data_IF_532014720647
#
_entry.id   IF_532014720647
#
_cell.length_a   1.000
_cell.length_b   1.000
_cell.length_c   1.000
_cell.angle_alpha   90.00
_cell.angle_beta   90.00
_cell.angle_gamma   90.00
#
_symmetry.space_group_name_H-M   'P 1'
#
loop_
_entity.id
_entity.type
_entity.pdbx_description
1 polymer ?
#
# COMPACT_ATOMS: atom_id res chain seq x y z
N UNK A 1 56.98 14.04 8.08
CA UNK A 1 56.66 14.73 7.43
C UNK A 1 56.30 14.53 6.10
N UNK A 2 55.02 14.61 5.89
CA UNK A 2 54.29 14.89 4.77
C UNK A 2 52.96 14.58 4.80
N UNK A 3 52.02 15.26 4.35
CA UNK A 3 51.05 15.64 4.08
C UNK A 3 49.55 15.64 3.82
N UNK A 4 48.44 16.05 4.32
CA UNK A 4 47.37 15.65 4.64
C UNK A 4 46.58 16.61 3.38
N UNK A 5 45.70 15.82 2.56
CA UNK A 5 44.94 17.13 1.66
C UNK A 5 43.22 15.81 1.00
N UNK A 6 42.15 16.17 1.79
CA UNK A 6 41.47 15.91 1.91
C UNK A 6 40.09 16.89 0.53
N UNK A 7 39.75 16.42 -0.95
CA UNK A 7 39.45 16.82 -1.45
C UNK A 7 37.45 17.85 -1.21
N UNK A 8 37.71 19.07 -1.29
CA UNK A 8 36.45 19.62 -0.73
C UNK A 8 35.46 19.42 -1.75
N UNK A 9 34.13 18.89 -1.61
CA UNK A 9 33.04 19.70 -2.25
C UNK A 9 31.67 19.02 -1.80
N UNK A 10 31.99 19.50 -0.47
CA UNK A 10 30.89 19.53 0.72
C UNK A 10 30.73 20.99 1.29
N UNK A 11 31.19 22.22 0.74
CA UNK A 11 30.41 23.61 1.45
C UNK A 11 29.59 24.43 0.87
N UNK A 12 28.96 24.16 0.46
CA UNK A 12 27.89 25.30 -0.42
C UNK A 12 26.49 24.76 -0.09
N UNK A 13 26.21 24.05 0.80
CA UNK A 13 24.25 24.01 1.05
C UNK A 13 23.82 23.85 2.46
N UNK A 14 24.73 24.49 3.32
CA UNK A 14 24.14 24.85 5.20
C UNK A 14 24.81 26.43 4.97
N UNK A 15 24.11 27.36 4.81
CA UNK A 15 24.57 28.69 4.84
C UNK A 15 23.45 29.60 4.78
N UNK A 16 22.24 28.99 4.69
CA UNK A 16 20.88 30.30 4.70
C UNK A 16 19.62 29.84 5.57
N UNK A 17 19.71 29.30 6.43
CA UNK A 17 19.31 29.16 7.82
C UNK A 17 19.46 29.55 9.28
N UNK A 18 20.19 30.84 9.25
CA UNK A 18 20.59 31.60 10.41
C UNK A 18 20.39 32.98 10.45
N UNK A 19 18.93 33.64 10.66
CA UNK A 19 18.82 34.88 10.90
C UNK A 19 17.64 34.70 12.10
N UNK A 20 18.06 34.62 12.68
CA UNK A 20 17.34 34.75 14.35
C UNK A 20 17.53 35.97 14.67
N UNK A 21 16.06 37.27 14.77
CA UNK A 21 16.35 38.30 14.81
C UNK A 21 15.06 38.60 16.21
N UNK A 22 15.30 38.99 17.53
CA UNK A 22 13.91 38.20 18.38
C UNK A 22 13.13 39.74 18.83
N UNK A 23 12.19 39.45 18.88
CA UNK A 23 11.48 40.71 19.58
C UNK A 23 10.15 39.98 20.83
N UNK A 24 10.39 39.68 21.92
CA UNK A 24 9.23 39.04 22.58
C UNK A 24 8.61 40.57 22.85
N UNK A 25 6.93 40.57 22.69
CA UNK A 25 5.92 40.73 23.67
C UNK A 25 4.91 40.66 24.71
N UNK A 26 4.48 40.53 25.85
CA UNK A 26 3.37 39.68 26.23
C UNK A 26 1.59 40.11 25.79
N UNK A 27 0.46 39.31 25.83
CA UNK A 27 -0.74 39.72 25.53
C UNK A 27 -1.19 38.15 27.03
N UNK A 28 -1.22 38.95 28.08
CA UNK A 28 -2.45 39.20 28.91
C UNK A 28 -4.04 38.53 28.50
N UNK A 29 -3.90 37.14 29.87
CA UNK A 29 -5.49 37.18 29.53
C UNK A 29 -6.26 37.87 30.88
N UNK A 30 -7.53 37.85 30.60
CA UNK A 30 -8.40 37.92 31.36
C UNK A 30 -9.65 36.91 31.34
N UNK A 31 -10.67 37.01 32.55
CA UNK A 31 -10.92 36.01 33.69
C UNK A 31 -11.99 34.95 33.57
N UNK A 32 -12.05 34.07 34.58
CA UNK A 32 -12.97 33.36 34.89
C UNK A 32 -14.32 33.11 35.32
N UNK A 33 -15.57 33.51 34.90
CA UNK A 33 -16.75 33.45 35.75
C UNK A 33 -17.91 32.75 35.46
N UNK A 34 -18.64 31.66 35.69
CA UNK A 34 -19.82 31.36 36.53
C UNK A 34 -20.68 30.16 35.26
N UNK A 35 -20.80 29.43 35.85
CA UNK A 35 -21.99 28.66 35.36
C UNK A 35 -23.15 29.03 35.85
N UNK A 36 -24.18 27.91 34.89
CA UNK A 36 -25.72 28.20 35.75
C UNK A 36 -25.88 26.44 35.63
N UNK A 37 -26.49 25.94 36.42
CA UNK A 37 -26.52 24.65 36.81
C UNK A 37 -28.25 24.13 36.46
N UNK A 38 -28.65 22.52 35.91
CA UNK A 38 -29.53 21.77 36.10
C UNK A 38 -30.72 22.01 34.84
N UNK A 39 -30.98 20.83 34.17
CA UNK A 39 -32.19 20.16 34.50
C UNK A 39 -31.84 18.70 33.50
N UNK A 40 -32.09 17.58 33.63
CA UNK A 40 -32.00 16.57 33.46
C UNK A 40 -34.33 16.26 33.39
N UNK A 41 -34.74 15.79 31.88
CA UNK A 41 -34.94 14.37 32.28
C UNK A 41 -35.44 13.58 31.24
N UNK A 42 -34.82 12.06 31.72
CA UNK A 42 -35.21 10.95 31.20
C UNK A 42 -36.52 10.59 31.55
N UNK A 43 -37.37 9.71 31.10
CA UNK A 43 -37.39 8.71 30.05
C UNK A 43 -38.77 9.02 28.79
N UNK A 44 -38.76 8.11 27.55
CA UNK A 44 -39.69 7.37 26.85
C UNK A 44 -39.76 6.37 26.26
N UNK A 45 -40.11 4.89 26.56
CA UNK A 45 -39.68 3.85 25.95
C UNK A 45 -40.79 3.34 25.35
N UNK A 46 -40.65 3.04 24.20
CA UNK A 46 -41.61 1.72 23.44
C UNK A 46 -40.76 1.08 22.62
N UNK A 47 -40.83 -0.39 23.58
CA UNK A 47 -40.21 -1.02 22.29
C UNK A 47 -40.97 -1.85 21.08
N UNK A 48 -40.64 -2.49 20.78
CA UNK A 48 -41.60 -2.90 19.23
C UNK A 48 -40.45 -3.92 18.36
N UNK A 49 -40.41 -5.27 19.36
CA UNK A 49 -40.22 -6.60 18.76
C UNK A 49 -39.74 -6.78 17.18
N UNK A 50 -38.49 -7.74 17.05
CA UNK A 50 -38.96 -8.97 16.59
C UNK A 50 -38.38 -9.31 15.00
N UNK A 51 -37.23 -9.76 15.01
CA UNK A 51 -37.28 -11.29 14.45
C UNK A 51 -36.66 -10.66 12.97
N UNK A 52 -35.24 -10.94 11.91
CA UNK A 52 -34.77 -11.42 11.27
C UNK A 52 -32.99 -11.43 11.35
N UNK A 53 -32.93 -12.33 12.15
CA UNK A 53 -31.80 -13.46 12.01
C UNK A 53 -31.91 -13.62 10.15
N UNK A 54 -30.38 -12.73 9.69
CA UNK A 54 -30.07 -12.59 8.25
C UNK A 54 -28.93 -13.13 8.50
N UNK A 55 -28.26 -14.59 8.61
CA UNK A 55 -27.32 -15.38 8.24
C UNK A 55 -26.10 -14.42 6.96
N UNK A 56 -25.81 -13.06 7.17
CA UNK A 56 -24.40 -12.86 6.32
C UNK A 56 -23.57 -13.68 7.22
N UNK A 57 -23.53 -14.96 6.75
CA UNK A 57 -22.00 -15.78 6.49
C UNK A 57 -21.48 -15.52 4.91
N UNK A 58 -21.06 -14.37 5.22
CA UNK A 58 -19.83 -13.92 4.71
C UNK A 58 -18.94 -14.88 5.40
N UNK A 59 -17.58 -15.48 4.91
CA UNK A 59 -16.67 -16.08 5.51
C UNK A 59 -15.77 -14.46 5.59
N UNK A 60 -15.84 -14.41 6.92
CA UNK A 60 -15.22 -13.31 7.47
C UNK A 60 -13.45 -13.77 7.05
N UNK A 61 -12.70 -12.88 6.04
CA UNK A 61 -11.58 -13.38 5.45
C UNK A 61 -10.75 -13.72 6.73
N UNK A 62 -10.22 -15.16 7.21
CA UNK A 62 -9.89 -15.52 8.18
C UNK A 62 -7.93 -15.32 8.07
N UNK A 63 -7.38 -13.70 7.54
CA UNK A 63 -6.32 -13.57 7.55
C UNK A 63 -6.34 -11.77 7.13
N UNK A 64 -5.69 -11.24 7.58
CA UNK A 64 -5.50 -9.68 7.76
C UNK A 64 -5.45 -8.93 6.05
N UNK A 65 -6.03 -7.84 6.07
CA UNK A 65 -5.87 -7.14 5.23
C UNK A 65 -4.90 -5.76 5.49
N UNK A 66 -4.24 -5.58 4.44
CA UNK A 66 -3.56 -4.17 4.74
C UNK A 66 -3.63 -3.19 3.66
N UNK A 67 -3.94 -1.98 3.83
CA UNK A 67 -4.32 -0.68 3.18
C UNK A 67 -3.01 0.03 3.20
N UNK A 68 -2.10 0.54 2.60
CA UNK A 68 -1.27 1.42 2.20
C UNK A 68 -1.50 2.17 0.66
N UNK A 69 -2.63 2.30 0.74
CA UNK A 69 -2.89 2.91 -0.37
C UNK A 69 -2.91 4.64 -0.33
N UNK A 70 -2.46 5.28 -1.13
CA UNK A 70 -2.13 6.91 -1.01
C UNK A 70 -1.53 7.41 0.27
N UNK A 71 -0.19 6.62 0.55
CA UNK A 71 0.72 6.66 1.50
C UNK A 71 1.83 7.94 1.05
N UNK A 72 1.83 7.97 -0.03
CA UNK A 72 3.15 8.89 -0.67
C UNK A 72 4.63 7.94 -0.65
N UNK A 73 4.52 6.70 -0.70
CA UNK A 73 5.55 5.66 -0.26
C UNK A 73 6.28 5.66 -1.14
N UNK A 74 7.54 5.82 -1.46
CA UNK A 74 9.05 5.60 -2.44
C UNK A 74 9.24 4.40 -2.40
N UNK A 75 9.44 4.03 -1.52
CA UNK A 75 9.78 1.72 -1.05
C UNK A 75 8.71 1.53 -0.79
N UNK A 76 8.33 -0.02 -0.42
CA UNK A 76 7.47 -0.89 0.44
C UNK A 76 8.16 -0.46 1.65
N UNK A 77 8.01 -0.42 2.56
CA UNK A 77 7.98 -1.50 4.42
C UNK A 77 8.51 -2.55 4.04
N UNK A 78 9.63 -2.59 4.74
CA UNK A 78 10.08 -3.94 4.92
C UNK A 78 9.37 -4.91 5.82
N UNK A 79 8.48 -4.45 7.15
CA UNK A 79 7.49 -5.33 7.67
C UNK A 79 6.65 -6.18 6.96
N UNK A 80 6.12 -5.33 5.79
CA UNK A 80 4.50 -5.74 5.42
C UNK A 80 5.64 -7.06 4.89
N UNK A 81 6.34 -7.39 4.33
CA UNK A 81 7.07 -8.82 3.79
C UNK A 81 7.51 -9.33 4.96
N UNK A 82 7.33 -9.51 6.11
CA UNK A 82 7.18 -10.56 7.32
C UNK A 82 5.87 -10.19 7.31
N UNK A 83 4.42 -9.99 7.16
CA UNK A 83 3.50 -10.33 7.34
C UNK A 83 2.76 -11.87 6.72
N UNK A 84 3.03 -12.63 7.50
CA UNK A 84 2.52 -13.83 6.33
C UNK A 84 1.11 -14.32 6.91
N UNK A 85 0.38 -13.47 7.47
CA UNK A 85 -1.17 -13.61 7.49
C UNK A 85 -1.81 -12.95 6.87
N UNK A 86 -0.92 -12.14 5.71
CA UNK A 86 -1.72 -11.26 4.99
C UNK A 86 -2.69 -11.69 3.65
N UNK A 87 -3.99 -11.60 3.75
CA UNK A 87 -4.93 -12.03 2.56
C UNK A 87 -4.89 -11.41 1.47
N UNK A 88 -4.80 -9.80 2.21
CA UNK A 88 -5.16 -8.78 0.83
C UNK A 88 -4.21 -7.64 1.31
N UNK A 89 -3.54 -7.35 0.30
CA UNK A 89 -2.91 -5.79 0.31
C UNK A 89 -2.63 -5.41 -0.95
N UNK A 90 -2.84 -3.92 -0.32
CA UNK A 90 -3.06 -2.86 -1.26
C UNK A 90 -2.21 -1.34 -1.34
N UNK A 91 -1.15 -1.54 -2.16
CA UNK A 91 0.11 -0.04 -2.31
C UNK A 91 -0.25 0.18 -3.44
N UNK A 92 -1.63 0.97 -3.98
CA UNK A 92 -2.12 1.61 -4.52
C UNK A 92 -1.51 3.13 -4.57
N UNK A 93 -1.68 3.67 -5.84
CA UNK A 93 -1.70 5.44 -5.45
C UNK A 93 -0.38 6.21 -5.01
N UNK A 94 0.63 5.47 -4.71
CA UNK A 94 2.12 5.93 -4.64
C UNK A 94 2.95 6.03 -4.90
N UNK A 95 4.43 6.33 -4.56
CA UNK A 95 5.14 6.51 -5.64
C UNK A 95 6.42 5.06 -5.73
N UNK A 96 6.07 4.35 -6.04
CA UNK A 96 6.86 3.16 -5.27
C UNK A 96 7.59 2.71 -7.04
N UNK A 97 8.80 2.88 -6.77
CA UNK A 97 9.85 2.77 -8.04
C UNK A 97 10.56 1.55 -7.89
N UNK A 98 10.71 1.29 -9.27
CA UNK A 98 12.00 0.00 -9.28
C UNK A 98 10.98 -1.57 -9.27
N UNK A 99 11.50 -2.51 -8.44
CA UNK A 99 11.05 -3.38 -8.86
C UNK A 99 10.42 -4.30 -7.40
N UNK A 100 9.81 -4.70 -7.85
CA UNK A 100 8.93 -5.28 -6.01
C UNK A 100 9.90 -6.12 -5.67
N UNK A 101 10.30 -6.35 -4.51
CA UNK A 101 11.31 -6.93 -3.58
C UNK A 101 10.68 -8.52 -3.99
N UNK A 102 12.04 -9.32 -3.61
CA UNK A 102 11.51 -10.78 -3.84
C UNK A 102 11.41 -11.66 -2.55
N UNK A 103 11.05 -11.30 -1.56
CA UNK A 103 10.65 -11.00 -0.50
C UNK A 103 9.16 -11.30 -0.35
N UNK A 104 8.48 -10.82 -1.36
CA UNK A 104 6.80 -11.22 -1.29
C UNK A 104 6.84 -12.63 -1.58
N UNK A 105 7.65 -13.43 -1.79
CA UNK A 105 7.07 -14.42 -1.80
C UNK A 105 6.80 -15.28 -0.17
N UNK A 106 7.11 -14.68 0.49
CA UNK A 106 6.97 -15.02 2.23
C UNK A 106 5.39 -14.55 2.55
N UNK A 107 4.44 -13.65 1.64
CA UNK A 107 3.18 -14.07 1.56
C UNK A 107 2.28 -14.89 1.04
N UNK A 108 2.50 -16.24 1.39
CA UNK A 108 1.51 -17.31 0.89
C UNK A 108 0.41 -16.93 0.88
N UNK A 109 -0.41 -16.25 1.98
CA UNK A 109 -1.59 -16.11 1.87
C UNK A 109 -2.74 -14.86 1.23
N UNK A 110 -1.67 -14.74 0.52
CA UNK A 110 -1.95 -13.13 -0.15
C UNK A 110 -3.17 -13.85 -1.20
N UNK A 111 -4.03 -13.43 -1.00
CA UNK A 111 -4.98 -13.55 -2.38
C UNK A 111 -5.35 -12.49 -3.14
N UNK A 112 -5.39 -11.03 -2.74
CA UNK A 112 -5.23 -9.78 -3.48
C UNK A 112 -4.10 -9.34 -3.68
N UNK A 113 -3.77 -8.48 -4.51
CA UNK A 113 -2.35 -7.60 -4.45
C UNK A 113 -2.90 -6.75 -5.78
N UNK A 114 -2.73 -5.30 -4.74
CA UNK A 114 -3.37 -4.18 -5.69
C UNK A 114 -2.12 -3.24 -5.28
N UNK A 115 -0.99 -2.83 -6.77
CA UNK A 115 0.05 -2.09 -6.69
C UNK A 115 -0.38 -0.96 -7.55
N UNK A 116 -1.48 -0.91 -8.65
CA UNK A 116 -1.86 0.12 -9.48
C UNK A 116 -1.54 1.61 -9.10
N UNK A 117 -1.16 2.34 -10.18
CA UNK A 117 -0.65 3.57 -9.95
C UNK A 117 0.34 3.98 -9.33
N UNK A 118 1.57 3.70 -9.87
CA UNK A 118 2.90 3.75 -9.41
C UNK A 118 4.03 3.79 -10.02
N UNK A 119 5.65 3.94 -10.11
CA UNK A 119 5.85 3.74 -10.82
C UNK A 119 6.99 2.73 -11.18
N UNK A 120 6.50 1.81 -10.89
CA UNK A 120 7.06 -0.07 -10.58
C UNK A 120 7.54 -0.36 -11.93
N UNK A 121 9.07 -0.85 -12.00
CA UNK A 121 9.05 -0.96 -13.55
C UNK A 121 9.34 -3.06 -13.80
N UNK A 122 9.53 -3.66 -12.77
CA UNK A 122 9.42 -4.90 -12.72
C UNK A 122 8.43 -6.00 -11.77
N UNK A 123 8.73 -6.91 -11.61
CA UNK A 123 8.13 -8.03 -10.84
C UNK A 123 9.14 -9.27 -10.67
N UNK A 124 9.72 -9.72 -9.46
CA UNK A 124 10.47 -10.90 -9.46
C UNK A 124 10.02 -11.84 -9.83
N UNK A 125 10.57 -13.13 -10.33
CA UNK A 125 10.48 -14.48 -10.78
C UNK A 125 9.87 -15.24 -9.14
N UNK A 126 10.15 -14.54 -7.74
CA UNK A 126 9.48 -14.91 -6.65
C UNK A 126 7.77 -15.13 -6.56
N UNK A 127 7.42 -13.84 -7.35
CA UNK A 127 5.89 -13.03 -7.76
C UNK A 127 4.73 -14.58 -8.24
N UNK A 128 5.63 -15.73 -8.49
CA UNK A 128 4.83 -17.09 -9.36
C UNK A 128 4.83 -17.90 -7.63
N UNK A 129 5.41 -17.36 -6.64
CA UNK A 129 5.43 -18.54 -5.39
C UNK A 129 3.89 -17.65 -4.40
N UNK A 130 3.43 -17.28 -5.10
CA UNK A 130 1.69 -16.46 -4.28
C UNK A 130 0.72 -17.61 -4.93
N UNK A 131 1.04 -18.65 -4.13
CA UNK A 131 -0.11 -20.27 -4.84
C UNK A 131 -1.84 -19.77 -4.42
N UNK A 132 -1.50 -18.26 -3.78
CA UNK A 132 -3.35 -18.37 -3.04
C UNK A 132 -3.78 -16.93 -3.90
N UNK A 133 -3.00 -16.42 -4.50
CA UNK A 133 -3.03 -15.07 -5.58
C UNK A 133 -4.59 -15.26 -6.29
N UNK A 134 -5.46 -14.29 -6.31
CA UNK A 134 -6.73 -14.67 -7.01
C UNK A 134 -6.63 -13.32 -8.28
N UNK A 135 -6.28 -11.96 -7.50
CA UNK A 135 -6.57 -10.88 -8.22
C UNK A 135 -4.76 -9.88 -8.17
N UNK A 136 -4.73 -9.73 -9.14
CA UNK A 136 -3.03 -9.25 -9.28
C UNK A 136 -3.45 -7.93 -10.40
N UNK A 137 -3.26 -6.34 -9.62
CA UNK A 137 -3.66 -5.12 -10.00
C UNK A 137 -2.19 -4.67 -10.37
N UNK A 138 -1.82 -4.17 -11.81
CA UNK A 138 -0.37 -3.76 -12.06
C UNK A 138 -0.41 -2.37 -12.67
N UNK A 139 -2.04 -1.87 -13.12
CA UNK A 139 -2.35 -1.35 -13.54
C UNK A 139 -1.63 -0.19 -13.39
N UNK A 140 -1.52 1.30 -14.86
CA UNK A 140 -1.08 2.82 -14.47
C UNK A 140 0.45 2.58 -13.69
N UNK A 141 1.53 1.37 -14.10
CA UNK A 141 2.93 1.61 -14.06
C UNK A 141 3.62 1.35 -15.18
N UNK A 142 5.16 1.00 -14.84
CA UNK A 142 5.97 1.09 -16.23
C UNK A 142 6.68 -0.12 -16.47
N UNK A 143 6.35 -1.25 -15.99
CA UNK A 143 6.02 -2.72 -16.34
C UNK A 143 6.25 -2.52 -17.83
N UNK A 144 7.45 -3.09 -18.35
CA UNK A 144 8.24 -2.92 -19.70
C UNK A 144 8.18 -4.93 -19.78
N UNK A 145 8.40 -5.85 -19.12
CA UNK A 145 8.18 -6.95 -18.83
C UNK A 145 8.15 -7.84 -17.78
N UNK A 146 7.35 -8.74 -18.26
CA UNK A 146 6.95 -9.54 -17.19
C UNK A 146 7.43 -10.97 -16.76
N UNK A 147 7.99 -11.68 -15.52
CA UNK A 147 8.28 -12.80 -15.50
C UNK A 147 7.49 -14.02 -15.66
N UNK A 148 8.13 -14.81 -16.56
CA UNK A 148 6.88 -16.09 -17.29
C UNK A 148 6.83 -16.99 -15.74
N UNK A 149 7.22 -16.91 -14.58
CA UNK A 149 7.15 -17.19 -13.69
C UNK A 149 5.09 -17.06 -13.06
N UNK A 150 4.89 -15.82 -13.74
CA UNK A 150 3.44 -15.49 -13.57
C UNK A 150 2.49 -16.24 -13.58
N UNK A 151 2.63 -17.24 -14.83
CA UNK A 151 2.04 -18.86 -15.31
C UNK A 151 2.18 -19.49 -14.01
N UNK A 152 2.97 -19.65 -13.28
CA UNK A 152 2.52 -20.39 -11.69
C UNK A 152 1.74 -20.15 -10.96
N UNK A 153 1.29 -19.23 -10.84
CA UNK A 153 -0.59 -18.55 -10.30
C UNK A 153 -1.31 -19.47 -10.72
N UNK A 154 -1.58 -20.78 -10.75
CA UNK A 154 -2.83 -21.46 -10.79
C UNK A 154 -4.24 -20.98 -10.06
N UNK A 155 -3.98 -19.96 -8.96
CA UNK A 155 -5.52 -19.81 -8.46
C UNK A 155 -5.64 -18.09 -9.37
N UNK A 156 -4.86 -17.30 -9.88
CA UNK A 156 -5.27 -15.95 -10.14
C UNK A 156 -6.21 -16.55 -11.56
N UNK A 157 -7.31 -15.23 -11.05
CA UNK A 157 -8.40 -15.27 -11.87
C UNK A 157 -8.78 -13.35 -12.84
N UNK A 158 -7.97 -13.14 -12.02
CA UNK A 158 -8.12 -11.48 -12.37
C UNK A 158 -6.27 -11.27 -12.74
N UNK A 159 -5.83 -10.48 -14.10
CA UNK A 159 -4.75 -9.95 -13.83
C UNK A 159 -5.08 -8.53 -14.53
N UNK A 160 -5.02 -7.39 -14.27
CA UNK A 160 -4.91 -6.26 -14.73
C UNK A 160 -3.59 -5.64 -15.03
N UNK A 161 -3.18 -5.09 -16.44
CA UNK A 161 -1.86 -4.59 -16.79
C UNK A 161 -2.37 -3.45 -17.71
N UNK A 162 -3.20 -2.72 -17.57
CA UNK A 162 -3.79 -1.55 -18.38
C UNK A 162 -3.10 -0.45 -18.06
N UNK A 163 -2.64 0.55 -18.89
CA UNK A 163 -1.57 1.42 -18.74
C UNK A 163 -0.11 0.91 -18.61
N UNK A 164 0.25 0.08 -18.99
CA UNK A 164 2.07 -0.54 -18.72
C UNK A 164 2.33 -0.60 -20.40
N UNK A 165 3.44 -0.55 -20.44
CA UNK A 165 4.63 -1.15 -21.54
C UNK A 165 4.97 -2.27 -22.28
N UNK A 166 4.30 -3.59 -21.17
CA UNK A 166 4.86 -4.63 -21.55
C UNK A 166 4.57 -5.98 -22.94
N UNK A 167 5.61 -6.41 -23.44
CA UNK A 167 5.67 -6.98 -24.21
C UNK A 167 4.59 -7.92 -24.34
N UNK A 168 3.45 -7.82 -25.55
CA UNK A 168 2.73 -9.38 -25.37
C UNK A 168 3.49 -10.47 -25.90
N UNK A 169 4.16 -10.52 -26.40
CA UNK A 169 4.60 -12.08 -26.24
C UNK A 169 5.13 -12.61 -24.48
N UNK A 170 5.72 -11.71 -23.65
CA UNK A 170 5.90 -12.12 -22.40
C UNK A 170 4.06 -13.12 -21.88
N UNK A 171 3.06 -11.99 -22.10
CA UNK A 171 2.24 -12.30 -21.86
C UNK A 171 1.37 -13.76 -22.69
N UNK A 172 1.69 -13.66 -23.76
CA UNK A 172 1.64 -15.01 -24.95
C UNK A 172 2.26 -16.30 -23.92
N UNK A 173 3.48 -16.45 -23.64
CA UNK A 173 4.21 -17.38 -22.57
C UNK A 173 3.33 -17.56 -21.33
N UNK A 174 3.02 -16.42 -20.60
CA UNK A 174 2.82 -16.29 -19.21
C UNK A 174 1.16 -17.03 -19.32
N UNK A 175 0.12 -16.94 -20.00
CA UNK A 175 -1.03 -17.45 -20.50
C UNK A 175 -1.06 -19.03 -20.41
N UNK A 176 0.15 -19.49 -21.15
CA UNK A 176 -0.09 -21.01 -21.45
C UNK A 176 0.20 -21.65 -19.98
N UNK A 177 0.34 -21.11 -18.70
CA UNK A 177 0.09 -21.55 -17.25
C UNK A 177 -1.08 -21.52 -16.70
N UNK A 178 -1.58 -19.99 -17.36
CA UNK A 178 -2.89 -19.68 -16.49
C UNK A 178 -4.20 -19.33 -18.06
N UNK A 179 -4.68 -20.18 -18.19
CA UNK A 179 -5.19 -20.19 -19.78
C UNK A 179 -6.49 -19.29 -19.31
N UNK A 180 -7.03 -19.64 -18.46
CA UNK A 180 -8.57 -18.87 -17.94
C UNK A 180 -8.72 -17.88 -17.13
N UNK A 181 -7.12 -17.13 -16.92
CA UNK A 181 -7.37 -15.27 -16.23
C UNK A 181 -7.94 -14.68 -17.39
N UNK A 182 -8.83 -13.81 -16.68
CA UNK A 182 -9.21 -12.54 -17.34
C UNK A 182 -8.20 -11.37 -17.19
N UNK A 183 -7.66 -11.13 -18.14
CA UNK A 183 -6.34 -10.16 -18.91
C UNK A 183 -7.53 -8.71 -18.70
N UNK A 184 -7.24 -7.83 -18.29
CA UNK A 184 -7.57 -6.28 -18.79
C UNK A 184 -6.28 -5.07 -18.92
N UNK A 185 -6.57 -5.22 -20.13
CA UNK A 185 -5.33 -4.41 -21.06
C UNK A 185 -5.85 -2.78 -20.97
#
# INVERSE_FOLDING_TARGET
MTKLFLSARWLTLIALIMLLGAACTPISQPPARSQPSASEPTPVSTEQTNNQATINNTPQPTGAALDLSNKGLTKLPSYVLDRTDLTSLDISYNKLTGALPGEIRFLKNLKTLDMSYNQMTGLPAEVGQLSELTELNLSYNQFTGLPYELGNLKKLKILNLTGNAYAEADLAVILRGIPNVRVIK
#
